data_IF_905963188627
#
_entry.id   IF_905963188627
#
_cell.length_a   1.000
_cell.length_b   1.000
_cell.length_c   1.000
_cell.angle_alpha   90.00
_cell.angle_beta   90.00
_cell.angle_gamma   90.00
#
_symmetry.space_group_name_H-M   'P 1'
#
loop_
_entity.id
_entity.type
_entity.pdbx_description
1 polymer ?
#
# COMPACT_ATOMS: atom_id res chain seq x y z
N UNK A 1 -4.72 36.69 7.84
CA UNK A 1 -5.33 35.60 7.66
C UNK A 1 -4.52 34.66 6.38
N UNK A 2 -3.48 33.85 7.14
CA UNK A 2 -2.61 33.15 5.42
C UNK A 2 -2.91 31.65 6.08
N UNK A 3 -3.59 30.57 4.88
CA UNK A 3 -3.90 29.58 5.31
C UNK A 3 -2.72 29.01 4.74
N UNK A 4 -1.77 28.19 5.66
CA UNK A 4 -1.06 27.69 5.77
C UNK A 4 -1.50 26.02 5.24
N UNK A 5 -0.90 26.46 4.08
CA UNK A 5 -0.84 25.08 2.87
C UNK A 5 -0.11 23.89 3.85
N UNK A 6 -0.65 23.15 3.92
CA UNK A 6 -0.20 21.82 4.55
C UNK A 6 0.32 20.83 4.00
N UNK A 7 1.71 21.17 3.34
CA UNK A 7 2.65 20.59 2.98
C UNK A 7 2.60 19.04 3.67
N UNK A 8 1.85 18.11 3.07
CA UNK A 8 2.50 16.79 3.37
C UNK A 8 3.52 16.36 3.48
N UNK A 9 4.31 16.56 4.94
CA UNK A 9 5.70 15.91 4.87
C UNK A 9 6.17 14.83 4.90
N UNK A 10 5.10 13.92 3.88
CA UNK A 10 5.65 12.44 4.00
C UNK A 10 6.63 12.31 2.86
N UNK A 11 7.68 11.79 2.81
CA UNK A 11 9.00 11.60 1.94
C UNK A 11 8.73 10.74 0.55
N UNK A 12 9.29 10.86 -0.51
CA UNK A 12 8.51 10.23 -1.72
C UNK A 12 9.09 9.08 -1.60
N UNK A 13 9.82 8.54 -1.04
CA UNK A 13 9.96 6.96 -1.25
C UNK A 13 8.73 6.45 0.08
N UNK A 14 8.81 5.11 -0.42
CA UNK A 14 7.66 4.20 0.13
C UNK A 14 8.08 2.76 0.31
N UNK A 15 8.13 2.18 1.05
CA UNK A 15 7.88 0.61 1.34
C UNK A 15 6.67 -0.22 1.21
N UNK A 16 6.59 -1.36 0.36
CA UNK A 16 5.19 -2.35 0.83
C UNK A 16 5.80 -3.00 1.72
N UNK A 17 4.74 -3.30 2.79
CA UNK A 17 4.89 -4.05 3.54
C UNK A 17 3.90 -5.67 3.69
N UNK A 18 4.35 -6.78 3.31
CA UNK A 18 3.55 -7.34 3.39
C UNK A 18 2.87 -8.22 4.70
N UNK A 19 1.89 -9.14 3.71
CA UNK A 19 0.93 -9.47 5.82
C UNK A 19 1.73 -10.10 6.19
N UNK A 20 2.65 -10.85 5.90
CA UNK A 20 3.19 -11.47 6.87
C UNK A 20 4.17 -10.59 7.77
N UNK A 21 4.68 -9.81 7.74
CA UNK A 21 5.48 -9.03 7.68
C UNK A 21 5.19 -8.51 9.65
N UNK A 22 5.98 -8.74 10.59
CA UNK A 22 5.64 -8.30 11.91
C UNK A 22 5.06 -7.51 12.38
N UNK A 23 4.96 -6.23 11.23
CA UNK A 23 4.32 -4.59 11.35
C UNK A 23 3.21 -4.64 10.99
N UNK A 24 2.48 -5.65 10.16
CA UNK A 24 1.28 -6.24 9.78
C UNK A 24 0.73 -7.58 10.50
N UNK A 25 1.31 -8.96 10.68
CA UNK A 25 0.33 -10.06 10.47
C UNK A 25 0.25 -9.52 12.47
N UNK A 26 0.96 -8.61 13.69
CA UNK A 26 0.52 -8.85 14.63
C UNK A 26 -0.79 -7.03 14.39
N UNK A 27 -1.97 -7.52 14.26
CA UNK A 27 -2.75 -6.44 14.08
C UNK A 27 -3.34 -5.24 15.41
N UNK A 28 -2.68 -5.71 16.37
CA UNK A 28 -3.04 -4.89 17.88
C UNK A 28 -2.05 -3.81 17.66
N UNK A 29 -0.47 -4.26 17.48
CA UNK A 29 0.98 -3.92 17.00
C UNK A 29 0.71 -2.60 15.85
N UNK A 30 0.19 -3.20 14.88
CA UNK A 30 -0.33 -2.33 13.44
C UNK A 30 -1.22 -1.00 13.99
N UNK A 31 -2.35 -1.42 14.83
CA UNK A 31 -3.67 -0.45 14.86
C UNK A 31 -2.80 0.78 16.38
N UNK A 32 -1.60 0.72 17.05
CA UNK A 32 -1.58 0.99 18.39
C UNK A 32 -0.27 1.95 17.60
N UNK A 33 0.73 1.64 17.01
CA UNK A 33 1.60 2.21 16.06
C UNK A 33 1.61 3.03 15.09
N UNK A 34 0.57 2.54 13.93
CA UNK A 34 0.20 3.22 13.14
C UNK A 34 -1.14 3.91 12.59
N UNK A 35 -2.15 3.43 13.80
CA UNK A 35 -3.57 3.41 13.70
C UNK A 35 -3.93 2.63 12.33
N UNK A 36 -3.37 1.74 11.90
CA UNK A 36 -4.18 0.91 10.89
C UNK A 36 -4.37 -0.11 11.03
N UNK A 37 -5.66 -0.25 10.67
CA UNK A 37 -6.76 -1.22 11.02
C UNK A 37 -6.38 -2.14 9.88
N UNK A 38 -5.85 -3.37 9.49
CA UNK A 38 -5.58 -4.14 8.45
C UNK A 38 -6.42 -5.62 8.97
N UNK A 39 -6.79 -6.32 7.75
CA UNK A 39 -7.08 -7.57 7.34
C UNK A 39 -6.20 -8.02 6.15
N UNK A 40 -6.04 -9.18 6.61
CA UNK A 40 -5.13 -9.90 5.20
C UNK A 40 -6.37 -10.90 4.51
N UNK A 41 -6.80 -10.19 3.21
CA UNK A 41 -8.16 -10.73 3.48
C UNK A 41 -8.36 -12.06 1.92
N UNK A 42 -6.75 -12.30 1.86
CA UNK A 42 -7.07 -13.73 1.12
C UNK A 42 -7.74 -14.89 1.68
N UNK A 43 -7.96 -15.02 2.77
CA UNK A 43 -8.69 -16.15 3.53
C UNK A 43 -10.11 -15.42 3.57
N UNK A 44 -10.71 -14.14 3.15
CA UNK A 44 -11.71 -13.38 3.21
C UNK A 44 -12.48 -14.10 1.59
N UNK A 45 -13.83 -14.73 2.18
CA UNK A 45 -14.05 -14.74 0.23
C UNK A 45 -14.24 -13.75 -0.57
N UNK A 46 -14.48 -14.06 -2.00
CA UNK A 46 -13.74 -12.93 -2.69
C UNK A 46 -15.08 -11.85 -3.16
N UNK A 47 -16.07 -12.16 -2.49
CA UNK A 47 -17.50 -11.29 -2.49
C UNK A 47 -17.61 -10.15 -1.26
N UNK A 48 -16.63 -10.90 -0.35
CA UNK A 48 -16.55 -9.90 1.19
C UNK A 48 -15.44 -9.00 1.06
N UNK A 49 -14.90 -8.93 0.24
CA UNK A 49 -13.35 -8.40 0.07
C UNK A 49 -13.31 -6.54 0.03
N UNK A 50 -12.46 -5.78 0.55
CA UNK A 50 -12.66 -4.32 0.48
C UNK A 50 -11.74 -3.77 -0.20
N UNK A 51 -10.54 -4.41 0.14
CA UNK A 51 -9.07 -4.38 -0.67
C UNK A 51 -8.29 -5.19 -1.58
N UNK A 52 -8.71 -6.53 -1.50
CA UNK A 52 -8.06 -7.13 -2.73
C UNK A 52 -7.78 -8.82 -2.15
N UNK A 53 -7.51 -9.63 -2.80
CA UNK A 53 -6.71 -10.77 -2.42
C UNK A 53 -4.93 -10.37 -1.73
N UNK A 54 -4.27 -10.00 -2.12
CA UNK A 54 -2.90 -9.90 -1.75
C UNK A 54 -2.61 -8.69 -1.31
N UNK A 55 -2.80 -7.80 -0.34
CA UNK A 55 -2.97 -6.23 0.00
C UNK A 55 -2.39 -6.51 0.99
N UNK A 56 -0.96 -5.11 0.10
CA UNK A 56 -0.29 -5.05 1.04
C UNK A 56 0.05 -3.41 1.62
N UNK A 57 0.21 -3.31 2.89
CA UNK A 57 0.80 -1.89 3.19
C UNK A 57 1.60 -0.64 2.59
N UNK A 58 1.19 0.22 2.59
CA UNK A 58 2.05 1.33 1.94
C UNK A 58 3.03 2.27 2.94
N UNK A 59 4.20 1.97 3.30
CA UNK A 59 4.57 2.87 4.29
C UNK A 59 5.46 3.97 4.12
N UNK A 60 5.06 5.41 4.70
CA UNK A 60 6.33 6.19 3.99
C UNK A 60 5.97 7.33 4.79
N UNK A 61 7.20 7.61 5.58
CA UNK A 61 7.84 8.51 6.08
C UNK A 61 7.31 8.32 7.90
N UNK A 62 7.66 6.82 7.89
CA UNK A 62 6.98 6.81 9.32
C UNK A 62 5.48 6.25 9.44
N UNK A 63 4.67 6.10 8.02
CA UNK A 63 3.16 6.46 8.68
C UNK A 63 2.94 5.27 7.35
N UNK A 64 1.79 4.58 7.76
CA UNK A 64 1.00 4.12 6.68
C UNK A 64 -0.17 4.98 5.95
N UNK A 65 0.06 5.20 5.09
CA UNK A 65 -0.50 6.29 3.90
C UNK A 65 -1.43 5.45 3.30
N UNK A 66 -1.49 3.87 2.78
CA UNK A 66 -2.68 3.58 2.21
C UNK A 66 -1.94 1.67 1.84
N UNK A 67 -3.04 1.14 1.15
CA UNK A 67 -2.89 -0.34 0.75
C UNK A 67 -2.74 -0.44 -0.49
N UNK A 68 -2.22 -1.46 -1.30
CA UNK A 68 -1.84 -1.93 -2.83
C UNK A 68 -2.56 -3.23 -2.53
N UNK A 69 -3.26 -3.67 -3.14
CA UNK A 69 -3.53 -5.22 -3.99
C UNK A 69 -2.68 -5.63 -5.08
N UNK A 70 -2.04 -6.41 -4.65
CA UNK A 70 -0.78 -6.92 -6.03
C UNK A 70 -1.13 -8.46 -6.01
N UNK A 71 -0.66 -8.67 -7.82
CA UNK A 71 -0.90 -10.15 -8.58
C UNK A 71 0.74 -10.22 -9.16
N UNK A 72 1.09 -11.79 -8.96
CA UNK A 72 2.11 -11.77 -9.95
C UNK A 72 1.50 -12.70 -10.54
N UNK A 73 1.35 -12.84 -11.83
CA UNK A 73 1.01 -13.32 -13.32
C UNK A 73 2.21 -13.15 -14.50
N UNK A 74 2.66 -14.90 -14.33
CA UNK A 74 4.20 -14.99 -14.79
C UNK A 74 5.15 -13.49 -14.16
N UNK A 75 5.38 -13.54 -15.44
CA UNK A 75 6.53 -12.44 -15.35
C UNK A 75 6.32 -11.04 -14.86
N UNK A 76 4.64 -10.34 -14.97
CA UNK A 76 4.35 -9.45 -14.22
C UNK A 76 4.13 -9.26 -12.80
N UNK A 77 4.06 -8.22 -12.15
CA UNK A 77 3.68 -7.70 -11.31
C UNK A 77 2.71 -7.03 -11.37
N UNK A 78 1.12 -7.36 -11.57
CA UNK A 78 0.12 -6.25 -11.67
C UNK A 78 -0.38 -5.85 -10.19
N UNK A 79 -0.29 -4.18 -9.93
CA UNK A 79 -1.14 -3.43 -9.34
C UNK A 79 -2.64 -3.63 -9.93
N UNK A 80 -3.17 -4.08 -8.83
CA UNK A 80 -5.38 -4.36 -8.88
C UNK A 80 -5.35 -3.12 -8.50
N UNK A 81 -5.08 -2.74 -7.40
CA UNK A 81 -5.85 -1.32 -6.66
C UNK A 81 -5.09 -0.49 -5.69
N UNK A 82 -4.95 0.64 -5.92
CA UNK A 82 -4.44 1.23 -4.67
C UNK A 82 -5.61 2.00 -3.49
N UNK A 83 -5.31 2.16 -2.16
CA UNK A 83 -6.26 2.70 -1.90
C UNK A 83 -5.90 3.37 -0.69
N UNK A 84 -5.90 4.79 -0.68
CA UNK A 84 -5.02 5.82 0.27
C UNK A 84 -5.95 5.55 1.73
N UNK A 85 -5.23 5.50 2.86
CA UNK A 85 -5.76 5.91 4.05
C UNK A 85 -6.44 7.19 3.95
N UNK A 86 -7.39 7.64 4.93
CA UNK A 86 -7.84 8.56 5.68
C UNK A 86 -7.85 9.86 5.38
N UNK A 87 -7.57 11.01 4.86
CA UNK A 87 -7.09 12.19 5.02
C UNK A 87 -5.69 12.08 3.79
N UNK A 88 -5.52 10.73 2.86
CA UNK A 88 -4.11 10.66 1.69
C UNK A 88 -4.52 10.68 1.05
N UNK A 89 -4.41 12.09 -0.03
CA UNK A 89 -4.99 12.20 -1.32
C UNK A 89 -4.18 10.92 -2.55
N UNK A 90 -5.53 10.08 -2.97
CA UNK A 90 -4.46 9.79 -4.39
C UNK A 90 -3.31 9.95 -5.18
N UNK A 91 -2.83 11.20 -5.61
CA UNK A 91 -1.87 12.06 -5.87
C UNK A 91 -0.53 11.89 -4.78
N UNK A 92 -0.87 11.78 -3.28
CA UNK A 92 0.27 11.44 -2.93
C UNK A 92 0.69 10.07 -2.79
N UNK A 93 -0.88 8.96 -3.00
CA UNK A 93 0.01 7.60 -2.93
C UNK A 93 0.46 6.86 -4.02
N UNK A 94 0.00 7.34 -4.75
CA UNK A 94 0.11 6.66 -6.37
C UNK A 94 1.42 6.45 -6.89
N UNK A 95 2.31 8.38 -6.86
CA UNK A 95 3.98 8.01 -6.91
C UNK A 95 4.28 6.98 -6.04
N UNK A 96 4.08 7.08 -4.74
CA UNK A 96 4.74 6.04 -3.68
C UNK A 96 4.52 4.36 -4.33
N UNK A 97 2.87 4.21 -4.55
CA UNK A 97 3.18 2.76 -5.21
C UNK A 97 3.65 2.27 -5.94
N UNK A 98 4.02 3.57 -7.20
CA UNK A 98 4.39 3.03 -8.08
C UNK A 98 5.92 2.74 -7.99
N UNK A 99 6.77 3.81 -7.40
CA UNK A 99 8.53 3.89 -6.62
C UNK A 99 7.97 2.50 -6.50
N UNK A 100 7.72 2.06 -5.12
CA UNK A 100 7.58 0.73 -4.38
C UNK A 100 7.73 -0.71 -5.06
N UNK A 101 6.18 -0.28 -6.25
CA UNK A 101 6.48 -1.45 -7.16
C UNK A 101 7.25 -1.58 -7.87
N UNK A 102 7.44 -0.71 -8.41
CA UNK A 102 9.01 -1.03 -9.06
C UNK A 102 10.28 -1.56 -8.56
N UNK A 103 10.70 -1.45 -7.46
CA UNK A 103 11.65 -2.21 -6.24
C UNK A 103 11.41 -3.49 -6.31
N UNK A 104 10.08 -3.78 -5.67
CA UNK A 104 9.54 -5.22 -5.65
C UNK A 104 9.33 -6.08 -7.04
N UNK A 105 9.08 -5.05 -8.11
CA UNK A 105 9.36 -5.56 -9.08
C UNK A 105 11.01 -6.42 -9.33
N UNK A 106 11.89 -5.29 -9.36
CA UNK A 106 13.04 -5.43 -9.51
C UNK A 106 13.40 -6.74 -8.90
N UNK A 107 13.47 -6.52 -7.52
CA UNK A 107 13.65 -7.36 -6.36
C UNK A 107 12.88 -9.48 -6.72
N UNK A 108 12.03 -9.25 -7.92
CA UNK A 108 11.27 -10.46 -7.94
C UNK A 108 11.52 -10.85 -9.42
N UNK A 109 12.23 -10.05 -10.14
CA UNK A 109 12.68 -9.93 -11.80
C UNK A 109 11.52 -10.17 -12.18
N UNK A 110 10.31 -9.39 -12.38
CA UNK A 110 9.42 -8.81 -13.08
C UNK A 110 9.06 -7.50 -13.10
N UNK A 111 8.16 -7.27 -14.58
CA UNK A 111 7.67 -6.23 -15.16
C UNK A 111 6.88 -5.27 -14.11
N UNK A 112 6.39 -4.26 -13.68
CA UNK A 112 5.65 -4.13 -13.18
C UNK A 112 4.26 -3.08 -13.59
N UNK A 113 3.38 -3.53 -13.68
CA UNK A 113 2.04 -3.47 -14.45
C UNK A 113 0.83 -2.50 -13.62
N UNK A 114 0.88 -0.96 -13.83
CA UNK A 114 0.21 -0.43 -13.15
C UNK A 114 -1.45 -0.31 -13.60
N UNK A 115 -2.13 -0.89 -13.17
CA UNK A 115 -3.81 -0.43 -13.37
C UNK A 115 -3.97 0.73 -14.36
N UNK A 116 -5.01 0.06 -15.27
CA UNK A 116 -5.62 1.34 -16.29
C UNK A 116 -6.48 2.67 -15.31
N UNK A 117 -5.60 3.56 -15.58
CA UNK A 117 -6.24 5.08 -14.93
C UNK A 117 -7.76 5.22 -15.10
#
# INVERSE_FOLDING_TARGET
MGGARQQWGVPREARLIGPFDPLLRDRGRARRVFGFDYLFEAYVPRAKRVYGHYVMGVLSGGRMIGRVDIQRVGAELRINGAFPESGVPRRVLLPRVRGAGKTLARQLVAELVMPDS
#
